data_IF_679890762956
#
_entry.id   IF_679890762956
#
_cell.length_a   1.000
_cell.length_b   1.000
_cell.length_c   1.000
_cell.angle_alpha   90.00
_cell.angle_beta   90.00
_cell.angle_gamma   90.00
#
_symmetry.space_group_name_H-M   'P 1'
#
loop_
_entity.id
_entity.type
_entity.pdbx_description
1 polymer ?
#
# COMPACT_ATOMS: atom_id res chain seq x y z
N UNK A 1 22.52 -2.87 3.16
CA UNK A 1 22.63 -2.84 1.67
C UNK A 1 21.41 -3.54 1.05
N UNK A 2 20.56 -4.30 1.41
CA UNK A 2 19.58 -5.03 1.30
C UNK A 2 18.35 -3.48 1.23
N UNK A 3 18.04 -2.70 2.31
CA UNK A 3 16.88 -2.10 2.61
C UNK A 3 17.08 -0.87 1.29
N UNK A 4 18.10 -0.23 1.15
CA UNK A 4 18.19 0.63 0.17
C UNK A 4 17.82 0.51 -1.33
N UNK A 5 18.68 -1.18 -1.55
CA UNK A 5 18.05 -1.98 -2.71
C UNK A 5 16.36 -2.18 -2.69
N UNK A 6 15.97 -2.69 -2.42
CA UNK A 6 14.33 -2.78 -1.53
C UNK A 6 13.85 -1.31 -2.16
N UNK A 7 14.03 -0.46 -1.53
CA UNK A 7 13.47 1.18 -1.75
C UNK A 7 13.74 1.28 -2.87
N UNK A 8 14.74 1.16 -3.66
CA UNK A 8 15.42 1.55 -5.26
C UNK A 8 14.14 0.95 -6.35
N UNK A 9 14.22 -0.79 -6.04
CA UNK A 9 13.35 -1.44 -6.82
C UNK A 9 11.82 -1.13 -6.73
N UNK A 10 11.41 -0.73 -5.64
CA UNK A 10 10.22 -0.95 -4.95
C UNK A 10 9.62 0.47 -5.86
N UNK A 11 10.43 1.60 -5.73
CA UNK A 11 10.30 3.19 -6.47
C UNK A 11 10.37 2.77 -8.05
N UNK A 12 11.12 2.12 -8.61
CA UNK A 12 11.42 2.17 -10.06
C UNK A 12 10.27 1.24 -10.26
N UNK A 13 10.09 0.20 -9.51
CA UNK A 13 8.74 -1.05 -10.71
C UNK A 13 7.40 -0.54 -9.94
N UNK A 14 7.38 0.22 -9.00
CA UNK A 14 5.69 -0.01 -8.70
C UNK A 14 5.39 1.50 -8.18
N UNK A 15 6.15 2.26 -7.23
CA UNK A 15 5.73 3.46 -6.31
C UNK A 15 5.77 4.93 -7.42
N UNK A 16 6.55 4.87 -7.94
CA UNK A 16 6.74 6.11 -8.92
C UNK A 16 5.81 6.30 -10.13
N UNK A 17 6.11 5.51 -10.85
CA UNK A 17 4.87 5.03 -11.70
C UNK A 17 3.73 5.66 -11.48
N UNK A 18 3.05 4.35 -10.57
CA UNK A 18 1.75 4.77 -10.04
C UNK A 18 1.52 6.45 -9.38
N UNK A 19 1.96 6.80 -9.02
CA UNK A 19 2.84 7.98 -8.20
C UNK A 19 2.36 9.18 -9.24
N UNK A 20 3.28 9.35 -10.50
CA UNK A 20 3.50 9.89 -11.56
C UNK A 20 2.04 9.71 -12.11
N UNK A 21 1.24 8.90 -12.62
CA UNK A 21 0.25 8.77 -13.07
C UNK A 21 -0.65 9.21 -12.10
N UNK A 22 -1.28 9.38 -11.21
CA UNK A 22 -2.14 9.89 -10.21
C UNK A 22 -1.77 11.61 -9.73
N UNK A 23 -0.43 11.73 -9.90
CA UNK A 23 -0.31 13.25 -10.14
C UNK A 23 -0.63 13.78 -11.78
N UNK A 24 -0.49 13.34 -12.29
CA UNK A 24 -1.13 13.62 -13.91
C UNK A 24 -2.49 13.62 -14.19
N UNK A 25 -3.28 12.66 -13.41
CA UNK A 25 -4.85 12.73 -13.81
C UNK A 25 -5.39 13.31 -12.39
N UNK A 26 -4.80 14.57 -11.51
CA UNK A 26 -5.20 15.22 -10.60
C UNK A 26 -5.93 16.35 -11.56
N UNK A 27 -5.64 16.99 -12.02
CA UNK A 27 -6.12 17.76 -13.15
C UNK A 27 -7.19 17.32 -13.94
N UNK A 28 -6.82 16.38 -14.16
CA UNK A 28 -8.08 15.75 -15.55
C UNK A 28 -9.59 15.02 -14.87
N UNK A 29 -9.03 14.06 -13.90
CA UNK A 29 -10.16 13.44 -13.38
C UNK A 29 -11.60 14.10 -12.88
N UNK A 30 -12.92 13.95 -13.13
CA UNK A 30 -13.26 14.19 -12.55
C UNK A 30 -14.04 13.45 -11.53
N UNK A 31 -13.39 12.45 -11.11
CA UNK A 31 -14.29 11.66 -10.27
C UNK A 31 -12.66 11.37 -9.16
N UNK A 32 -13.37 11.19 -7.71
CA UNK A 32 -12.51 11.27 -6.47
C UNK A 32 -11.35 10.16 -6.68
N UNK A 33 -9.84 10.54 -6.31
CA UNK A 33 -9.04 9.69 -6.67
C UNK A 33 -8.65 9.15 -5.42
N UNK A 34 -8.26 8.21 -4.65
CA UNK A 34 -7.79 7.81 -3.38
C UNK A 34 -6.73 7.25 -3.43
N UNK A 35 -5.41 7.09 -2.58
CA UNK A 35 -3.78 6.71 -2.63
C UNK A 35 -4.02 6.23 -1.02
N UNK A 36 -3.54 5.21 -0.87
CA UNK A 36 -2.70 4.28 0.53
C UNK A 36 -1.96 3.87 -0.19
N UNK A 37 -1.48 3.41 0.99
CA UNK A 37 0.09 2.38 1.51
C UNK A 37 -0.45 1.37 2.67
N UNK A 38 -0.26 0.19 1.92
CA UNK A 38 -0.26 -1.13 2.89
C UNK A 38 0.88 -1.42 4.10
N UNK A 39 0.84 -1.35 5.06
CA UNK A 39 2.02 -1.17 5.92
C UNK A 39 2.11 -2.19 7.01
N UNK A 40 0.76 -3.22 7.22
CA UNK A 40 0.35 -4.29 8.06
C UNK A 40 1.30 -5.33 7.53
N UNK A 41 1.86 -5.92 8.64
CA UNK A 41 2.72 -7.11 9.04
C UNK A 41 2.35 -7.96 9.79
N UNK A 42 1.11 -8.84 9.14
CA UNK A 42 -0.16 -10.01 9.65
C UNK A 42 1.33 -11.13 10.30
N UNK A 43 0.53 -12.12 10.29
CA UNK A 43 1.20 -13.64 10.62
C UNK A 43 1.91 -14.12 9.46
N UNK A 44 0.87 -13.95 7.72
CA UNK A 44 1.08 -14.35 6.43
C UNK A 44 1.95 -13.65 5.67
N UNK A 45 3.17 -13.90 5.17
CA UNK A 45 3.78 -12.36 4.14
C UNK A 45 4.76 -14.06 2.79
N UNK A 46 4.11 -13.36 1.88
CA UNK A 46 4.99 -13.92 0.58
C UNK A 46 6.62 -13.87 0.60
N UNK A 47 7.15 -13.20 1.73
CA UNK A 47 8.31 -12.83 2.23
C UNK A 47 8.94 -14.55 2.50
N UNK A 48 8.17 -15.05 2.70
CA UNK A 48 8.22 -16.41 3.10
C UNK A 48 8.29 -17.68 1.86
N UNK A 49 7.83 -17.04 0.48
CA UNK A 49 7.86 -17.70 -0.45
C UNK A 49 9.15 -17.24 -1.05
N UNK A 50 9.27 -16.00 -1.48
CA UNK A 50 10.73 -15.36 -1.97
C UNK A 50 12.09 -15.20 -0.84
N UNK A 51 12.24 -15.89 -0.05
CA UNK A 51 13.15 -16.52 0.85
C UNK A 51 13.19 -17.53 1.22
N UNK A 52 12.49 -18.35 1.25
CA UNK A 52 12.51 -19.86 1.27
C UNK A 52 12.57 -20.18 3.10
N UNK A 53 12.08 -18.82 3.66
CA UNK A 53 12.28 -19.33 5.28
C UNK A 53 10.82 -18.41 5.92
N UNK A 54 10.78 -18.62 7.07
CA UNK A 54 9.27 -17.98 7.65
C UNK A 54 10.72 -16.47 8.61
N UNK A 55 11.69 -16.07 8.23
CA UNK A 55 12.13 -14.63 8.15
C UNK A 55 11.00 -13.87 7.65
N UNK A 56 10.97 -12.39 8.87
CA UNK A 56 10.03 -11.38 8.43
C UNK A 56 10.60 -10.28 8.00
N UNK A 57 10.75 -9.77 6.41
CA UNK A 57 11.62 -8.33 5.94
C UNK A 57 11.02 -7.69 5.74
N UNK A 58 9.29 -7.50 6.30
CA UNK A 58 8.80 -6.02 6.17
C UNK A 58 7.37 -6.71 5.21
N UNK A 59 7.10 -5.95 4.73
CA UNK A 59 5.78 -5.99 4.00
C UNK A 59 6.23 -6.25 2.41
N UNK A 60 5.88 -7.38 2.41
CA UNK A 60 5.85 -7.69 0.91
C UNK A 60 4.75 -7.30 -0.42
N UNK A 61 5.41 -6.98 -1.79
CA UNK A 61 4.28 -6.99 -2.68
C UNK A 61 3.65 -8.36 -2.57
N UNK A 62 1.90 -7.75 -2.66
CA UNK A 62 0.83 -9.16 -2.96
C UNK A 62 0.59 -9.27 -1.50
N UNK A 63 0.90 -8.78 -0.23
CA UNK A 63 0.78 -9.22 1.16
C UNK A 63 -0.46 -8.22 1.47
N UNK A 64 -0.91 -7.76 0.70
CA UNK A 64 -2.10 -6.66 1.03
C UNK A 64 -3.38 -7.81 0.01
N UNK A 65 -3.02 -8.59 -0.40
CA UNK A 65 -3.75 -9.55 -1.05
C UNK A 65 -4.32 -10.99 -0.04
N UNK A 66 -3.38 -11.11 1.02
CA UNK A 66 -3.93 -11.98 2.01
C UNK A 66 -4.86 -11.73 2.71
N UNK A 67 -5.65 -10.72 2.77
CA UNK A 67 -6.66 -9.79 3.15
C UNK A 67 -7.65 -9.93 2.79
N UNK A 68 -7.81 -9.72 1.34
CA UNK A 68 -8.86 -9.50 0.67
C UNK A 68 -9.12 -10.71 -0.27
N UNK A 69 -8.27 -11.82 -0.26
CA UNK A 69 -8.95 -13.45 -1.29
C UNK A 69 -8.64 -14.49 -0.04
N UNK A 70 -9.25 -15.78 -0.14
CA UNK A 70 -8.63 -16.19 1.00
C UNK A 70 -7.42 -17.48 0.58
N UNK A 71 -6.54 -16.67 0.59
CA UNK A 71 -4.90 -17.28 0.49
C UNK A 71 -4.31 -18.14 1.63
N UNK A 72 -4.90 -18.22 2.77
CA UNK A 72 -4.76 -18.81 3.95
C UNK A 72 -3.87 -20.64 3.59
N UNK A 73 -4.67 -21.05 3.08
CA UNK A 73 -4.24 -22.32 2.63
C UNK A 73 -2.97 -22.44 1.80
N UNK A 74 -2.45 -21.83 1.00
CA UNK A 74 -1.11 -21.55 0.40
C UNK A 74 -0.43 -21.34 1.62
N UNK A 75 -0.15 -20.87 2.62
CA UNK A 75 0.92 -20.86 3.74
C UNK A 75 1.27 -21.41 4.37
N UNK A 76 0.09 -22.74 4.54
CA UNK A 76 0.13 -23.72 5.27
C UNK A 76 1.56 -24.96 5.43
N UNK A 77 2.25 -24.72 4.19
CA UNK A 77 3.65 -25.37 3.95
C UNK A 77 4.83 -24.47 4.83
N UNK A 78 4.41 -23.82 5.34
CA UNK A 78 5.21 -22.86 6.18
C UNK A 78 4.80 -23.32 7.83
N UNK A 79 3.53 -23.99 7.75
CA UNK A 79 3.06 -24.16 9.44
C UNK A 79 2.63 -22.99 10.20
N UNK A 80 2.12 -21.69 9.35
CA UNK A 80 1.32 -20.26 9.78
C UNK A 80 0.08 -20.70 9.04
N UNK A 81 -0.69 -19.74 10.42
CA UNK A 81 -2.32 -19.42 10.34
C UNK A 81 -2.19 -18.48 10.60
N UNK A 82 -3.86 -17.26 10.11
CA UNK A 82 -3.88 -16.41 10.60
C UNK A 82 -4.33 -16.20 12.13
N UNK A 83 -3.79 -14.89 12.79
CA UNK A 83 -3.72 -14.76 14.20
C UNK A 83 -5.41 -13.86 14.24
N UNK A 84 -6.08 -13.51 14.89
CA UNK A 84 -7.20 -12.66 15.65
C UNK A 84 -7.34 -11.12 14.94
N UNK A 85 -5.74 -11.00 14.86
CA UNK A 85 -5.60 -9.61 14.11
C UNK A 85 -5.36 -9.20 12.84
N UNK A 86 -5.05 -10.44 11.88
CA UNK A 86 -4.96 -10.72 10.74
C UNK A 86 -6.49 -11.08 10.09
N UNK A 87 -7.14 -11.50 11.14
CA UNK A 87 -8.80 -11.63 10.74
C UNK A 87 -9.41 -10.25 11.05
N UNK A 88 -8.80 -9.64 11.87
CA UNK A 88 -10.11 -8.06 11.73
C UNK A 88 -9.33 -7.45 10.77
N UNK A 89 -7.92 -7.29 10.14
CA UNK A 89 -7.68 -6.87 8.99
C UNK A 89 -7.96 -7.40 7.60
N UNK A 90 -8.46 -8.72 7.44
CA UNK A 90 -9.52 -8.90 6.55
C UNK A 90 -10.95 -8.14 6.49
N UNK A 91 -11.37 -7.90 7.80
CA UNK A 91 -12.66 -6.80 7.34
C UNK A 91 -12.47 -5.87 7.47
N UNK A 92 -11.47 -5.01 8.09
CA UNK A 92 -10.50 -4.22 7.44
C UNK A 92 -10.44 -4.01 6.15
N UNK A 93 -10.03 -4.95 5.29
CA UNK A 93 -9.62 -4.78 4.07
C UNK A 93 -10.93 -4.84 2.69
N UNK A 94 -11.66 -5.93 3.05
CA UNK A 94 -12.68 -6.46 2.62
C UNK A 94 -14.06 -5.05 2.47
N UNK A 95 -14.15 -4.43 3.68
CA UNK A 95 -15.10 -3.40 3.86
C UNK A 95 -14.25 -2.35 3.15
N UNK A 96 -12.81 -1.88 3.03
CA UNK A 96 -13.02 -0.69 2.02
C UNK A 96 -12.95 -1.29 0.87
N UNK A 97 -12.71 -1.98 0.58
CA UNK A 97 -12.91 -2.70 -0.53
C UNK A 97 -14.10 -2.25 -1.09
N UNK A 98 -14.57 -3.14 -0.92
CA UNK A 98 -15.96 -3.12 -1.44
C UNK A 98 -17.07 -1.86 -0.73
N UNK A 99 -16.91 -1.26 0.03
CA UNK A 99 -17.74 0.12 -0.06
C UNK A 99 -17.02 1.15 -1.04
N UNK A 100 -16.13 0.86 -1.53
CA UNK A 100 -15.59 1.83 -2.82
C UNK A 100 -16.36 1.26 -3.86
N UNK A 101 -16.34 -0.04 -4.26
CA UNK A 101 -17.11 -0.28 -5.36
C UNK A 101 -18.41 -0.47 -5.77
N UNK A 102 -19.27 -0.59 -4.18
CA UNK A 102 -20.93 -0.06 -3.98
C UNK A 102 -20.99 1.38 -4.27
N UNK A 103 -19.96 2.35 -3.49
CA UNK A 103 -20.29 3.53 -3.24
C UNK A 103 -19.54 4.87 -3.76
N UNK A 104 -18.49 4.20 -4.55
CA UNK A 104 -17.20 5.13 -5.19
C UNK A 104 -16.93 5.97 -3.78
N UNK A 105 -16.78 5.74 -2.51
CA UNK A 105 -16.21 6.21 -1.67
C UNK A 105 -16.08 5.05 -0.34
N UNK A 106 -14.67 4.77 -0.18
CA UNK A 106 -14.45 3.98 0.71
C UNK A 106 -14.37 4.17 2.13
N UNK A 107 -15.27 3.69 2.70
CA UNK A 107 -15.30 3.36 3.97
C UNK A 107 -14.20 2.62 4.96
N UNK A 108 -13.44 3.52 5.47
CA UNK A 108 -12.73 3.06 6.82
C UNK A 108 -13.39 2.60 7.98
N UNK A 109 -12.91 1.29 8.47
CA UNK A 109 -13.08 0.76 9.64
C UNK A 109 -11.89 0.62 10.12
N UNK A 110 -11.67 1.95 11.36
CA UNK A 110 -11.13 1.62 12.54
C UNK A 110 -11.56 1.37 13.71
N UNK A 111 -11.22 1.01 14.79
CA UNK A 111 -11.20 0.77 15.99
C UNK A 111 -12.49 2.14 16.73
N UNK A 112 -12.15 3.24 15.96
CA UNK A 112 -12.52 4.61 16.49
C UNK A 112 -13.98 5.19 15.28
N UNK A 113 -14.40 4.32 14.08
CA UNK A 113 -15.18 4.86 13.50
C UNK A 113 -15.48 5.94 13.07
N UNK A 114 -14.09 6.60 12.95
CA UNK A 114 -14.52 8.26 12.92
C UNK A 114 -13.28 8.66 11.79
N UNK A 115 -12.50 7.93 11.19
CA UNK A 115 -11.25 8.14 10.39
C UNK A 115 -12.22 8.06 8.75
N UNK A 116 -12.31 9.42 8.05
CA UNK A 116 -12.86 9.18 6.67
C UNK A 116 -11.80 9.44 5.51
N UNK A 117 -11.51 8.24 4.57
CA UNK A 117 -10.94 8.32 4.01
C UNK A 117 -10.47 9.48 2.53
N UNK A 118 -10.00 10.62 2.74
CA UNK A 118 -10.24 11.54 2.27
C UNK A 118 -9.35 11.59 0.97
N UNK A 119 -10.10 12.38 -0.11
CA UNK A 119 -9.79 12.29 -1.29
C UNK A 119 -8.70 12.66 -1.85
N UNK A 120 -7.51 12.17 -2.08
CA UNK A 120 -5.99 12.47 -2.65
C UNK A 120 -6.23 13.92 -3.14
N UNK A 121 -5.32 14.65 -3.27
CA UNK A 121 -5.40 16.26 -2.98
C UNK A 121 -3.93 16.57 -3.09
N UNK A 122 -3.74 18.37 -3.47
CA UNK A 122 -2.97 19.18 -3.82
C UNK A 122 -2.16 18.90 -2.38
N UNK A 123 -2.89 18.52 -1.00
CA UNK A 123 -1.91 18.34 -0.32
C UNK A 123 -1.20 17.18 0.56
N UNK A 124 -0.90 16.30 -0.88
CA UNK A 124 -0.29 14.89 -1.35
C UNK A 124 -0.47 13.82 -0.07
N UNK A 125 -2.28 13.69 0.61
CA UNK A 125 -2.45 13.05 1.23
C UNK A 125 -3.22 11.85 1.47
N UNK A 126 -2.20 11.04 1.77
CA UNK A 126 -2.87 9.07 1.32
C UNK A 126 -2.64 8.51 2.88
N UNK A 127 -4.15 7.56 2.60
CA UNK A 127 -4.30 6.40 3.45
C UNK A 127 -2.95 5.46 4.18
N UNK A 128 -2.47 5.16 5.58
CA UNK A 128 -1.73 4.32 5.75
C UNK A 128 -2.68 3.29 6.29
N UNK A 129 -2.54 2.14 6.07
CA UNK A 129 -3.50 0.62 6.63
C UNK A 129 -2.30 0.03 7.36
N UNK A 130 -2.15 -0.01 8.30
CA UNK A 130 -1.37 -0.52 9.64
C UNK A 130 0.18 -0.13 9.90
N UNK A 131 0.63 -0.11 10.80
CA UNK A 131 1.92 0.13 10.93
C UNK A 131 2.99 -1.27 11.45
N UNK A 132 3.38 -2.08 10.70
CA UNK A 132 3.96 -3.10 11.36
C UNK A 132 2.96 -4.02 11.59
N UNK A 133 3.34 -4.52 13.08
CA UNK A 133 1.66 -5.65 13.38
C UNK A 133 0.61 -5.11 14.46
N UNK A 134 0.65 -3.42 14.29
CA UNK A 134 -0.16 -2.81 14.88
C UNK A 134 -1.35 -2.34 13.74
N UNK A 135 -2.51 -2.92 14.22
CA UNK A 135 -3.49 -2.73 13.23
C UNK A 135 -4.12 -1.10 13.79
N UNK A 136 -4.67 -0.60 12.59
CA UNK A 136 -5.09 0.88 12.59
C UNK A 136 -5.05 1.35 11.18
N UNK A 137 -5.43 2.96 10.99
CA UNK A 137 -5.65 3.51 10.08
C UNK A 137 -5.30 4.98 9.99
N UNK A 138 -4.57 5.20 9.66
CA UNK A 138 -4.12 6.76 9.48
C UNK A 138 -3.82 7.87 8.37
N UNK A 139 -4.70 8.99 7.87
CA UNK A 139 -4.18 9.99 6.97
C UNK A 139 -2.99 10.56 7.18
N UNK A 140 -2.04 10.47 6.10
CA UNK A 140 -1.23 11.17 6.11
C UNK A 140 -1.04 11.83 4.72
N UNK A 141 -0.02 12.91 4.86
CA UNK A 141 0.51 13.78 4.11
C UNK A 141 1.91 14.06 3.48
N UNK A 142 2.52 14.24 2.67
CA UNK A 142 3.98 14.01 2.04
C UNK A 142 4.35 12.53 1.78
N UNK A 143 3.90 12.30 0.28
CA UNK A 143 3.75 11.13 -0.09
C UNK A 143 5.43 10.95 -0.35
N UNK A 144 6.05 10.43 0.79
CA UNK A 144 7.56 9.48 0.36
C UNK A 144 8.27 10.89 -0.85
N UNK A 145 8.20 12.13 -0.09
CA UNK A 145 8.71 13.14 -0.56
C UNK A 145 9.75 12.99 -1.57
N UNK A 146 11.09 13.03 -0.61
CA UNK A 146 12.02 13.05 -0.92
C UNK A 146 12.50 11.56 -2.14
N UNK A 147 12.09 10.65 -2.00
CA UNK A 147 12.13 9.94 -3.04
C UNK A 147 11.26 10.43 -4.17
N UNK A 148 10.01 10.59 -4.22
CA UNK A 148 8.96 10.54 -5.05
C UNK A 148 10.24 12.05 -6.30
N UNK A 149 10.48 13.27 -5.64
CA UNK A 149 10.89 14.10 -6.06
C UNK A 149 12.42 13.78 -7.01
N UNK A 150 13.17 12.68 -6.00
CA UNK A 150 13.97 11.97 -6.50
C UNK A 150 13.53 11.80 -8.27
N UNK A 151 12.97 10.57 -8.04
CA UNK A 151 12.61 10.33 -9.56
C UNK A 151 12.01 10.86 -10.41
N UNK A 152 10.93 11.97 -10.07
CA UNK A 152 10.96 13.20 -11.12
C UNK A 152 11.86 13.74 -11.80
N UNK A 153 13.07 14.19 -10.93
CA UNK A 153 13.98 14.75 -11.66
C UNK A 153 14.98 14.03 -12.64
N UNK A 154 14.50 12.32 -12.60
CA UNK A 154 15.96 11.70 -13.10
C UNK A 154 14.80 11.57 -14.16
N UNK A 155 13.24 11.57 -14.36
CA UNK A 155 12.59 10.92 -15.40
C UNK A 155 12.74 12.72 -16.73
N UNK A 156 12.46 13.44 -15.57
CA UNK A 156 12.98 15.00 -16.56
C UNK A 156 14.17 15.09 -17.59
N UNK A 157 15.46 14.73 -16.62
CA UNK A 157 16.81 14.62 -16.90
C UNK A 157 16.86 13.71 -17.99
N UNK A 158 16.55 12.49 -18.45
CA UNK A 158 16.20 11.66 -19.31
C UNK A 158 15.62 12.44 -20.28
N UNK A 159 14.36 12.71 -20.35
CA UNK A 159 13.82 13.29 -21.54
C UNK A 159 14.19 14.84 -22.06
N UNK A 160 15.07 15.11 -21.45
CA UNK A 160 15.89 16.06 -21.75
C UNK A 160 17.17 15.89 -22.81
N UNK A 161 17.82 14.95 -22.47
CA UNK A 161 18.77 14.22 -23.46
C UNK A 161 18.35 13.50 -24.51
N UNK A 162 17.28 12.93 -24.49
CA UNK A 162 16.88 12.22 -25.76
C UNK A 162 15.94 13.38 -26.95
N UNK A 163 15.57 15.10 -26.89
CA UNK A 163 15.73 15.47 -27.86
C UNK A 163 17.24 16.47 -28.41
#
# INVERSE_FOLDING_TARGET
>A
ILDNLTRLISDARYIYPNYAALQRQLDLAVNPQYLYTFNYLGSLSFTFFYGGSTVEYGVAHGDDLIYLFPLEATFQIFKKTMSSADLEMVETMVKLWTSFAINGTPAISGVDGTTTWKQYSTDDNYLQIGDGSELGTEVKSGFLEERMQFWADLNANSSAVAN
#
